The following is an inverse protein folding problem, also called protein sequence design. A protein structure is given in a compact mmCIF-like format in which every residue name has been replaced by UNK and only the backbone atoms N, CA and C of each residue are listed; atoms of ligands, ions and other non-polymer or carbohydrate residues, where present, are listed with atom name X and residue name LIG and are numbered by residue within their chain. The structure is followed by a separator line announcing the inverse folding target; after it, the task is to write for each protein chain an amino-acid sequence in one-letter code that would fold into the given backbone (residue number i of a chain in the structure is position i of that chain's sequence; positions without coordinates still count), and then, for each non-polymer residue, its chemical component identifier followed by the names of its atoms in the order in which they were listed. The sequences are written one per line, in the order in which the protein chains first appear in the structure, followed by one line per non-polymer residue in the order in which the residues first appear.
data_IF_252954764277
#
_entry.id   IF_252954764277
#
_cell.length_a   1.000
_cell.length_b   1.000
_cell.length_c   1.000
_cell.angle_alpha   90.00
_cell.angle_beta   90.00
_cell.angle_gamma   90.00
#
_symmetry.space_group_name_H-M   'P 1'
#
loop_
_entity.id
_entity.type
_entity.pdbx_description
1 polymer ?
#
# COMPACT_ATOMS: atom_id res chain seq x y z
N UNK A 1 6.87 -1.18 12.85
CA UNK A 1 7.65 0.79 12.47
C UNK A 1 6.78 1.41 11.42
N UNK A 2 6.72 2.41 11.48
CA UNK A 2 6.15 3.17 10.50
C UNK A 2 6.98 4.28 9.20
N UNK A 3 6.49 4.22 8.35
CA UNK A 3 6.67 4.56 7.45
C UNK A 3 6.12 5.45 6.26
N UNK A 4 6.36 6.84 5.73
CA UNK A 4 5.57 7.62 5.27
C UNK A 4 6.10 7.40 3.77
N UNK A 5 5.27 8.04 2.81
CA UNK A 5 5.67 8.37 1.38
C UNK A 5 4.39 8.48 0.61
N UNK A 6 4.69 9.03 -0.48
CA UNK A 6 3.85 9.55 -1.98
C UNK A 6 4.13 8.42 -3.22
N UNK A 7 3.00 7.93 -3.20
CA UNK A 7 2.88 6.79 -4.51
C UNK A 7 1.43 7.19 -5.20
N UNK A 8 2.14 6.86 -6.38
CA UNK A 8 1.03 6.80 -7.53
C UNK A 8 -0.52 5.89 -7.53
N UNK A 9 -1.39 6.11 -7.43
CA UNK A 9 -2.92 5.37 -7.49
C UNK A 9 -2.40 4.56 -8.78
N UNK A 10 -2.61 3.28 -9.25
CA UNK A 10 -2.52 2.81 -10.13
C UNK A 10 -3.94 1.46 -10.45
N UNK A 11 -4.00 1.20 -11.88
CA UNK A 11 -5.40 -0.10 -11.74
C UNK A 11 -4.13 -1.38 -12.12
N UNK A 12 -5.07 -2.67 -12.08
CA UNK A 12 -4.50 -3.84 -12.28
C UNK A 12 -5.54 -4.89 -12.00
N UNK A 13 -6.01 -6.11 -12.96
CA UNK A 13 -7.22 -6.92 -13.03
C UNK A 13 -7.58 -7.97 -12.70
N UNK A 14 -8.84 -7.83 -12.55
CA UNK A 14 -9.78 -9.01 -12.24
C UNK A 14 -11.26 -8.80 -11.34
N UNK A 15 -12.43 -9.08 -11.58
CA UNK A 15 -13.34 -7.88 -10.85
C UNK A 15 -13.35 -7.58 -9.67
N UNK A 16 -13.65 -6.20 -9.62
CA UNK A 16 -13.22 -5.07 -8.25
C UNK A 16 -12.74 -5.97 -6.98
N UNK A 17 -12.23 -5.06 -6.31
CA UNK A 17 -11.10 -3.62 -6.23
C UNK A 17 -9.95 -3.81 -6.84
N UNK A 18 -9.48 -2.98 -8.02
CA UNK A 18 -8.56 -2.86 -8.70
C UNK A 18 -7.23 -1.83 -8.37
N UNK A 19 -7.29 -0.99 -8.00
CA UNK A 19 -6.64 0.35 -7.04
C UNK A 19 -5.18 -0.04 -5.73
N UNK A 20 -4.27 0.32 -6.64
CA UNK A 20 -2.98 0.05 -5.29
C UNK A 20 -2.34 1.68 -5.27
N UNK A 21 -1.84 1.86 -4.35
CA UNK A 21 -0.37 2.95 -4.51
C UNK A 21 0.44 1.87 -4.74
N UNK A 22 1.59 2.65 -5.30
CA UNK A 22 2.86 1.74 -6.06
C UNK A 22 3.98 2.33 -4.94
N UNK A 23 4.37 1.58 -4.11
CA UNK A 23 5.37 2.08 -2.72
C UNK A 23 6.92 2.44 -4.23
N UNK A 24 7.26 4.08 -3.56
CA UNK A 24 8.78 4.28 -3.71
C UNK A 24 10.08 3.58 -3.73
N UNK A 25 10.93 3.88 -4.25
CA UNK A 25 12.06 3.19 -3.95
C UNK A 25 12.53 2.62 -2.52
N UNK A 26 12.58 4.15 -2.50
CA UNK A 26 12.46 4.47 -0.91
C UNK A 26 12.08 3.52 0.06
N UNK A 27 10.91 3.66 0.31
CA UNK A 27 9.46 3.11 1.37
C UNK A 27 10.01 1.33 0.75
N UNK A 28 9.88 1.10 -0.68
CA UNK A 28 9.85 -0.40 -0.64
C UNK A 28 11.26 -0.96 0.03
N UNK A 29 12.39 -0.44 0.18
CA UNK A 29 13.92 -0.93 0.64
C UNK A 29 13.58 -1.23 1.93
N UNK A 30 12.85 -0.39 2.74
CA UNK A 30 12.62 -0.33 4.38
C UNK A 30 11.99 -1.46 4.60
N UNK A 31 10.74 -1.90 3.81
CA UNK A 31 9.46 -2.90 3.53
C UNK A 31 11.08 -4.26 3.46
N UNK A 32 11.52 -3.98 2.44
CA UNK A 32 12.48 -5.93 2.07
C UNK A 32 13.43 -5.89 3.07
N UNK A 33 13.85 -4.62 4.42
CA UNK A 33 14.65 -4.79 5.31
C UNK A 33 14.26 -5.65 6.74
N UNK A 34 12.51 -5.27 6.11
CA UNK A 34 11.96 -6.31 7.37
C UNK A 34 11.14 -7.07 7.18
N UNK A 35 10.59 -7.68 5.99
CA UNK A 35 9.63 -8.51 5.14
C UNK A 35 10.34 -9.88 5.69
N UNK A 36 11.73 -10.22 5.97
CA UNK A 36 11.63 -11.51 6.51
C UNK A 36 11.09 -12.05 7.71
N UNK A 37 10.88 -11.26 8.79
CA UNK A 37 10.35 -11.26 10.09
C UNK A 37 8.61 -11.38 10.10
N UNK A 38 7.92 -10.90 8.94
CA UNK A 38 6.55 -10.39 8.93
C UNK A 38 5.96 -10.84 7.34
N UNK A 39 6.73 -11.51 6.85
CA UNK A 39 6.02 -12.08 5.27
C UNK A 39 5.44 -12.99 5.73
N UNK A 40 4.05 -13.59 5.60
CA UNK A 40 3.63 -14.53 5.15
C UNK A 40 2.65 -14.87 4.03
N UNK A 41 3.25 -16.31 3.44
CA UNK A 41 2.37 -16.17 1.93
C UNK A 41 2.82 -15.55 0.95
N UNK A 42 3.93 -14.97 0.89
CA UNK A 42 4.58 -14.17 0.08
C UNK A 42 3.98 -12.67 0.00
N UNK A 43 3.34 -11.99 1.11
CA UNK A 43 2.67 -10.99 1.66
C UNK A 43 3.16 -10.11 3.00
N UNK A 44 2.66 -8.82 2.89
CA UNK A 44 3.08 -8.51 4.20
C UNK A 44 1.94 -7.56 4.34
N UNK A 45 1.03 -8.12 5.86
CA UNK A 45 0.20 -7.56 6.37
C UNK A 45 0.82 -6.05 7.23
N UNK A 46 -0.28 -4.98 6.64
CA UNK A 46 -0.01 -3.64 7.33
C UNK A 46 -1.41 -2.94 7.28
N UNK A 47 -0.94 -1.65 8.49
CA UNK A 47 -1.99 -0.91 8.75
C UNK A 47 -1.24 -0.02 7.96
N UNK A 48 -2.10 0.67 6.87
CA UNK A 48 -2.05 1.90 6.04
C UNK A 48 -3.22 3.13 6.47
N UNK A 49 -2.88 4.63 6.48
CA UNK A 49 -3.73 5.78 6.86
C UNK A 49 -3.70 6.24 5.22
N UNK A 50 -4.83 6.93 4.36
CA UNK A 50 -4.77 7.75 3.45
C UNK A 50 -5.32 8.85 4.43
N UNK A 51 -5.09 10.36 4.30
CA UNK A 51 -5.65 11.22 4.26
C UNK A 51 -6.13 11.11 5.80
N UNK A 52 -7.59 10.87 6.72
CA UNK A 52 -8.07 11.01 7.61
C UNK A 52 -8.56 9.07 7.66
N UNK A 53 -8.13 8.57 6.80
CA UNK A 53 -8.70 6.86 7.01
C UNK A 53 -8.05 5.96 7.35
N UNK A 54 -8.09 5.36 8.65
CA UNK A 54 -6.99 3.82 8.66
C UNK A 54 -7.67 3.13 8.30
N UNK A 55 -6.95 1.61 7.05
CA UNK A 55 -7.40 0.57 6.87
C UNK A 55 -5.87 -0.75 6.89
N UNK A 56 -6.20 -2.02 7.23
CA UNK A 56 -5.85 -2.55 7.41
C UNK A 56 -5.90 -3.84 6.39
N UNK A 57 -5.20 -3.83 5.62
CA UNK A 57 -5.21 -4.97 3.97
C UNK A 57 -3.64 -5.50 4.21
N UNK A 58 -3.07 -6.34 3.14
CA UNK A 58 -1.70 -6.35 2.84
C UNK A 58 -0.98 -6.49 1.53
N UNK A 59 -0.08 -6.12 1.43
CA UNK A 59 1.06 -5.47 0.27
C UNK A 59 1.55 -6.87 -0.33
N UNK A 60 1.87 -7.01 -1.08
CA UNK A 60 2.34 -7.68 -2.03
C UNK A 60 3.30 -7.27 -3.43
N UNK A 61 4.26 -8.12 -3.68
CA UNK A 61 5.83 -7.68 -4.78
C UNK A 61 5.20 -7.58 -5.97
N UNK A 62 5.48 -6.76 -6.47
CA UNK A 62 4.93 -7.09 -8.06
C UNK A 62 5.66 -5.75 -8.91
N UNK A 63 6.32 -6.05 -10.03
CA UNK A 63 7.31 -5.11 -10.84
C UNK A 63 8.20 -4.57 -10.38
N UNK A 64 8.91 -5.05 -9.08
CA UNK A 64 10.10 -4.72 -8.90
C UNK A 64 9.72 -4.06 -7.16
N UNK A 65 8.51 -3.52 -7.07
CA UNK A 65 8.23 -2.84 -5.64
C UNK A 65 7.28 -3.80 -4.84
N UNK A 66 6.56 -3.03 -4.16
CA UNK A 66 5.42 -3.23 -3.69
C UNK A 66 3.98 -2.56 -3.82
N UNK A 67 3.37 -3.22 -4.41
CA UNK A 67 1.82 -3.00 -4.54
C UNK A 67 0.92 -2.62 -3.18
N UNK A 68 0.25 -1.16 -3.00
CA UNK A 68 -0.81 -1.47 -1.74
C UNK A 68 -2.14 -1.21 -2.00
N UNK A 69 -2.88 -2.39 -1.74
CA UNK A 69 -4.32 -2.30 -2.43
C UNK A 69 -4.96 -1.23 -1.61
N UNK A 70 -5.58 -0.09 -2.18
CA UNK A 70 -6.58 0.49 -1.64
C UNK A 70 -7.88 0.22 -1.85
N UNK A 71 -8.32 0.24 -0.39
CA UNK A 71 -10.07 -0.56 -0.62
C UNK A 71 -11.17 0.69 -1.13
N UNK A 72 -12.20 0.83 -1.58
CA UNK A 72 -13.08 1.33 -2.49
C UNK A 72 -13.55 2.09 -1.35
N UNK A 73 -13.87 1.48 -0.05
CA UNK A 73 -14.50 2.53 0.84
C UNK A 73 -13.05 3.63 1.43
N UNK A 74 -12.27 3.33 1.22
CA UNK A 74 -11.16 4.23 1.79
C UNK A 74 -10.88 5.48 0.26
N UNK A 75 -10.69 5.02 -0.84
CA UNK A 75 -10.73 6.02 -2.33
C UNK A 75 -12.14 6.79 -2.39
N UNK A 76 -13.55 6.72 -1.48
CA UNK A 76 -14.56 6.93 -1.37
C UNK A 76 -14.58 8.14 -0.62
N UNK A 77 -13.99 7.59 0.50
CA UNK A 77 -13.89 8.43 1.62
C UNK A 77 -12.82 10.29 1.42
N UNK A 78 -11.49 9.37 1.25
CA UNK A 78 -10.44 10.38 0.94
C UNK A 78 -10.39 10.70 -0.86
N UNK A 79 -11.19 10.94 -1.58
CA UNK A 79 -11.94 11.30 -3.02
C UNK A 79 -10.69 10.83 -4.30
N UNK A 80 -9.72 9.59 -3.59
CA UNK A 80 -8.75 9.18 -4.22
C UNK A 80 -9.44 8.58 -5.62
N UNK A 81 -8.67 8.78 -6.83
CA UNK A 81 -8.66 8.94 -8.29
C UNK A 81 -7.29 7.62 -9.29
N UNK A 82 -7.88 7.67 -10.08
CA UNK A 82 -6.87 6.74 -10.33
C UNK A 82 -5.47 7.91 -11.38
N UNK A 83 -4.46 7.64 -10.72
CA UNK A 83 -2.97 8.24 -11.22
C UNK A 83 -3.05 9.39 -10.24
N UNK A 84 -3.91 9.43 -8.99
CA UNK A 84 -3.32 10.32 -8.06
C UNK A 84 -2.39 9.97 -7.18
N UNK A 85 -0.81 11.11 -6.65
CA UNK A 85 -0.38 10.99 -5.86
C UNK A 85 -0.85 10.80 -4.86
N UNK A 86 -0.81 10.29 -3.70
CA UNK A 86 -1.32 9.92 -2.01
C UNK A 86 0.17 9.42 -1.58
N UNK A 87 -0.32 10.69 -0.28
CA UNK A 87 0.27 10.41 1.05
C UNK A 87 0.04 9.25 2.04
N UNK A 88 0.85 8.47 2.22
CA UNK A 88 0.53 7.53 2.38
C UNK A 88 1.37 7.21 4.10
N UNK A 89 0.55 6.77 5.12
CA UNK A 89 1.38 6.51 6.65
C UNK A 89 0.94 4.62 6.38
N UNK A 90 2.26 4.44 6.51
CA UNK A 90 1.83 2.73 6.96
C UNK A 90 3.00 2.13 8.22
N UNK A 91 2.10 1.40 8.53
CA UNK A 91 2.80 0.49 10.06
C UNK A 91 2.26 -0.93 9.53
N UNK A 92 4.00 -1.41 10.01
CA UNK A 92 4.05 -2.95 9.59
C UNK A 92 4.39 -3.14 10.91
N UNK A 93 3.81 -4.49 12.01
CA UNK A 93 3.50 -4.97 13.00
C UNK A 93 4.68 -6.01 12.77
N UNK A 94 5.79 -5.52 13.45
CA UNK A 94 7.04 -6.53 13.32
C UNK A 94 7.72 -7.36 14.99
#
# INVERSE_FOLDING_TARGET
MEIEFAGPVVEWRGPAPYHFVVLPPDAAEIVDEVKAAVAYWGVVPVNARIGETDFTTSMFPREGTWFLPVKDAVRRAELVTLGDAVDVVLTIDA
#
